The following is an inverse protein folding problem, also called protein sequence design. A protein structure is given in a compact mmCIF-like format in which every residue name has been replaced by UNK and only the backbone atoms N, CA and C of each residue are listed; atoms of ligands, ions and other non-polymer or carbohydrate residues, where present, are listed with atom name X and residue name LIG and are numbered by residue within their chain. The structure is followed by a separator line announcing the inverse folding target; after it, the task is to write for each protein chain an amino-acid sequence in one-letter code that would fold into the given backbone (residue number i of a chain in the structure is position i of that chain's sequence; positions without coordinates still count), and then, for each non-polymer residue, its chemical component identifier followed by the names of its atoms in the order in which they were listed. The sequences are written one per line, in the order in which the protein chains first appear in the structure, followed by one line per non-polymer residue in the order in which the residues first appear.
data_IF_815512686626
#
_entry.id   IF_815512686626
#
_cell.length_a   1.000
_cell.length_b   1.000
_cell.length_c   1.000
_cell.angle_alpha   90.00
_cell.angle_beta   90.00
_cell.angle_gamma   90.00
#
_symmetry.space_group_name_H-M   'P 1'
#
loop_
_entity.id
_entity.type
_entity.pdbx_description
1 polymer ?
#
# COMPACT_ATOMS: atom_id res chain seq x y z
N UNK A 1 -7.36 -0.39 -9.97
CA UNK A 1 -6.36 -0.84 -11.54
C UNK A 1 -6.95 -1.43 -12.60
N UNK A 2 -7.32 -2.77 -12.21
CA UNK A 2 -7.62 -3.72 -13.01
C UNK A 2 -8.47 -3.66 -13.69
N UNK A 3 -9.59 -3.04 -13.07
CA UNK A 3 -11.19 -2.63 -13.94
C UNK A 3 -10.96 -1.41 -15.06
N UNK A 4 -9.83 -0.74 -15.14
CA UNK A 4 -9.70 0.34 -15.85
C UNK A 4 -9.23 -0.33 -17.64
N UNK A 5 -8.78 -1.80 -17.08
CA UNK A 5 -8.53 -2.30 -18.39
C UNK A 5 -9.20 -3.71 -18.64
N UNK A 6 -10.19 -4.68 -17.89
CA UNK A 6 -11.08 -5.46 -18.31
C UNK A 6 -12.20 -4.88 -17.59
N UNK A 7 -12.63 -3.67 -17.72
CA UNK A 7 -13.67 -2.62 -17.63
C UNK A 7 -14.30 -3.22 -15.97
N UNK A 8 -15.66 -2.57 -15.63
CA UNK A 8 -16.13 -2.23 -14.73
C UNK A 8 -17.11 -3.35 -14.35
N UNK A 9 -16.48 -4.75 -14.47
CA UNK A 9 -17.39 -6.02 -13.80
C UNK A 9 -17.54 -6.08 -12.56
N UNK A 10 -18.38 -7.08 -12.13
CA UNK A 10 -18.65 -6.99 -10.38
C UNK A 10 -16.87 -8.08 -10.56
N UNK A 11 -16.74 -8.80 -11.08
CA UNK A 11 -15.50 -10.13 -10.82
C UNK A 11 -14.28 -9.36 -10.87
N UNK A 12 -14.34 -8.34 -12.07
CA UNK A 12 -12.73 -7.83 -12.06
C UNK A 12 -12.71 -6.62 -10.71
N UNK A 13 -13.83 -5.85 -10.45
CA UNK A 13 -14.16 -5.00 -9.20
C UNK A 13 -13.16 -5.99 -7.91
N UNK A 14 -13.96 -7.27 -7.51
CA UNK A 14 -13.81 -7.79 -6.32
C UNK A 14 -12.21 -8.04 -6.40
N UNK A 15 -11.36 -8.94 -7.19
CA UNK A 15 -9.98 -9.17 -7.45
C UNK A 15 -9.27 -7.68 -7.25
N UNK A 16 -9.94 -7.22 -8.04
CA UNK A 16 -9.15 -5.53 -7.94
C UNK A 16 -8.85 -5.24 -6.26
N UNK A 17 -10.27 -5.24 -6.00
CA UNK A 17 -10.32 -4.60 -4.74
C UNK A 17 -8.94 -5.92 -3.68
N UNK A 18 -9.26 -6.71 -3.99
CA UNK A 18 -8.63 -8.00 -2.97
C UNK A 18 -7.12 -7.78 -3.52
N UNK A 19 -6.41 -7.92 -4.55
CA UNK A 19 -4.98 -7.89 -4.78
C UNK A 19 -4.20 -6.09 -3.97
N UNK A 20 -5.25 -5.83 -4.33
CA UNK A 20 -4.76 -4.17 -3.56
C UNK A 20 -4.88 -4.06 -2.07
N UNK A 21 -5.48 -5.10 -1.50
CA UNK A 21 -5.18 -5.37 -0.13
C UNK A 21 -4.94 -6.73 0.75
N UNK A 22 -3.26 -7.59 -0.36
CA UNK A 22 -3.18 -9.27 -0.25
C UNK A 22 -3.53 -9.02 0.97
N UNK A 23 -2.91 -8.42 2.16
CA UNK A 23 -2.75 -8.92 3.65
C UNK A 23 -3.44 -8.89 4.41
N UNK A 24 -4.78 -8.21 3.60
CA UNK A 24 -6.19 -8.19 4.65
C UNK A 24 -6.94 -9.21 4.55
N UNK A 25 -8.31 -9.17 5.46
CA UNK A 25 -9.40 -10.09 5.91
C UNK A 25 -10.34 -9.09 5.89
N UNK A 26 -11.18 -9.49 5.07
CA UNK A 26 -12.41 -9.10 4.86
C UNK A 26 -13.75 -10.35 5.27
N UNK A 27 -14.86 -9.11 5.27
CA UNK A 27 -15.97 -10.66 5.86
C UNK A 27 -17.37 -10.07 4.01
N UNK A 28 -17.98 -10.54 3.83
CA UNK A 28 -18.61 -10.22 3.07
C UNK A 28 -19.31 -9.33 2.62
N UNK A 29 -19.42 -8.42 3.66
CA UNK A 29 -19.90 -6.83 4.06
C UNK A 29 -19.01 -6.18 3.46
N UNK A 30 -17.51 -6.41 4.26
CA UNK A 30 -16.27 -5.64 3.66
C UNK A 30 -15.84 -5.31 2.07
N UNK A 31 -16.38 -6.56 1.74
CA UNK A 31 -16.03 -7.17 0.25
C UNK A 31 -17.07 -6.35 -0.92
N UNK A 32 -18.51 -6.40 -0.48
CA UNK A 32 -19.21 -5.63 -1.33
C UNK A 32 -18.85 -4.14 -0.94
N UNK A 33 -18.55 -3.81 0.59
CA UNK A 33 -18.64 -2.30 -0.06
C UNK A 33 -17.33 -2.07 -0.57
N UNK A 34 -15.93 -2.62 0.06
CA UNK A 34 -14.83 -2.18 -0.91
C UNK A 34 -14.58 -2.28 -2.34
N UNK A 35 -15.50 -3.57 -3.05
CA UNK A 35 -15.39 -3.58 -4.63
C UNK A 35 -16.51 -2.73 -4.79
N UNK A 36 -17.14 -2.39 -4.23
CA UNK A 36 -18.85 -1.48 -4.41
C UNK A 36 -19.33 -2.27 -5.27
N UNK A 37 -19.86 -3.44 -5.25
CA UNK A 37 -20.73 -4.56 -5.56
C UNK A 37 -21.70 -5.15 -4.48
N UNK A 38 -23.45 -5.20 -4.79
CA UNK A 38 -24.16 -5.46 -4.41
C UNK A 38 -23.38 -6.80 -3.46
N UNK A 39 -24.18 -7.44 -2.03
CA UNK A 39 -23.87 -8.62 -1.48
C UNK A 39 -24.15 -9.69 -1.94
N UNK A 40 -25.54 -9.94 -2.61
CA UNK A 40 -26.14 -10.89 -3.87
C UNK A 40 -25.10 -11.48 -4.35
N UNK A 41 -24.26 -10.49 -5.25
CA UNK A 41 -23.08 -10.80 -5.83
C UNK A 41 -22.23 -11.46 -5.49
N UNK A 42 -21.88 -10.69 -4.61
CA UNK A 42 -20.77 -11.02 -3.56
C UNK A 42 -20.77 -12.77 -3.13
N UNK A 43 -21.52 -12.86 -2.99
CA UNK A 43 -21.86 -14.78 -2.48
C UNK A 43 -21.61 -15.28 -3.52
N UNK A 44 -22.22 -15.24 -5.23
CA UNK A 44 -22.24 -15.89 -6.40
C UNK A 44 -20.62 -16.32 -6.58
N UNK A 45 -20.22 -14.87 -6.49
CA UNK A 45 -18.77 -14.27 -6.96
C UNK A 45 -17.59 -15.31 -5.76
N UNK A 46 -17.97 -15.37 -4.72
CA UNK A 46 -16.79 -15.81 -3.71
C UNK A 46 -16.36 -16.80 -4.08
N UNK A 47 -18.04 -17.78 -4.19
CA UNK A 47 -17.94 -19.05 -3.93
C UNK A 47 -16.65 -19.63 -5.14
N UNK A 48 -17.40 -19.10 -6.49
CA UNK A 48 -16.33 -19.21 -7.61
C UNK A 48 -14.58 -19.03 -7.70
N UNK A 49 -14.64 -17.78 -7.39
CA UNK A 49 -12.72 -17.45 -6.44
C UNK A 49 -12.32 -18.73 -5.53
N UNK A 50 -13.47 -18.96 -4.66
CA UNK A 50 -12.68 -20.43 -3.98
C UNK A 50 -12.58 -21.24 -4.52
N UNK A 51 -13.64 -21.60 -5.54
CA UNK A 51 -12.96 -22.99 -5.94
C UNK A 51 -11.94 -22.78 -6.99
N UNK A 52 -11.52 -22.29 -7.62
CA UNK A 52 -10.52 -21.33 -8.26
C UNK A 52 -9.11 -20.86 -7.15
N UNK A 53 -9.22 -21.64 -6.21
CA UNK A 53 -7.76 -21.18 -4.85
C UNK A 53 -7.71 -19.63 -5.11
N UNK A 54 -8.50 -18.97 -5.54
CA UNK A 54 -7.77 -17.35 -5.80
C UNK A 54 -8.22 -16.58 -4.49
N UNK A 55 -8.93 -16.80 -3.29
CA UNK A 55 -9.75 -16.59 -2.48
C UNK A 55 -9.35 -17.86 -1.62
N UNK A 56 -8.69 -17.69 -0.12
CA UNK A 56 -9.19 -18.57 0.99
C UNK A 56 -9.86 -17.88 2.26
N UNK A 57 -10.51 -18.92 2.49
CA UNK A 57 -11.10 -18.71 3.81
C UNK A 57 -10.01 -18.84 4.98
N UNK A 58 -10.14 -17.75 5.88
CA UNK A 58 -8.96 -17.50 6.96
C UNK A 58 -10.02 -17.68 8.42
N UNK A 59 -10.13 -17.00 9.46
CA UNK A 59 -10.53 -17.32 10.54
C UNK A 59 -12.33 -16.66 10.68
N UNK A 60 -13.19 -17.12 11.32
CA UNK A 60 -14.47 -16.49 12.06
C UNK A 60 -13.88 -16.09 13.09
N UNK A 61 -14.89 -14.37 13.12
CA UNK A 61 -14.80 -13.54 13.90
C UNK A 61 -16.24 -13.83 14.24
N UNK A 62 -16.89 -14.27 15.31
CA UNK A 62 -18.25 -14.78 16.13
C UNK A 62 -18.78 -15.27 14.91
N UNK A 63 -19.69 -15.03 14.56
CA UNK A 63 -20.59 -15.25 13.59
C UNK A 63 -20.45 -15.55 11.74
N UNK A 64 -19.26 -14.44 11.92
CA UNK A 64 -18.64 -13.90 10.52
C UNK A 64 -17.37 -14.10 10.65
N UNK A 65 -17.83 -14.89 8.79
CA UNK A 65 -16.53 -15.56 8.40
C UNK A 65 -15.47 -15.03 7.60
N UNK A 66 -14.38 -14.78 7.61
CA UNK A 66 -13.40 -13.68 7.29
C UNK A 66 -12.67 -14.47 5.90
N UNK A 67 -12.42 -13.74 4.86
CA UNK A 67 -11.72 -14.42 3.16
C UNK A 67 -10.61 -13.53 3.21
N UNK A 68 -9.43 -13.65 2.21
CA UNK A 68 -8.24 -13.21 2.30
C UNK A 68 -7.77 -13.61 0.64
N UNK A 69 -7.31 -12.72 0.02
CA UNK A 69 -6.46 -13.02 -1.09
C UNK A 69 -5.58 -14.48 -0.79
N UNK A 70 -5.76 -15.31 -2.02
CA UNK A 70 -4.89 -16.64 -1.75
C UNK A 70 -3.22 -16.03 -2.13
N UNK A 71 -2.43 -15.59 -1.68
CA UNK A 71 -1.25 -15.24 -2.11
C UNK A 71 -0.26 -16.84 -2.82
N UNK A 72 -1.00 -17.57 -2.11
CA UNK A 72 0.57 -18.71 -2.76
C UNK A 72 -0.44 -19.44 -4.63
N UNK A 73 -1.46 -18.60 -4.79
CA UNK A 73 -1.96 -18.92 -6.26
C UNK A 73 -1.02 -18.47 -6.95
N UNK A 74 -0.74 -19.15 -8.18
CA UNK A 74 -0.02 -18.81 -9.26
C UNK A 74 -0.61 -17.44 -9.97
N UNK A 75 -2.57 -17.91 -9.97
CA UNK A 75 -2.87 -16.81 -10.74
C UNK A 75 -3.22 -15.22 -9.99
N UNK A 76 -3.27 -15.69 -8.40
CA UNK A 76 -3.29 -14.38 -8.15
C UNK A 76 -1.50 -13.89 -8.35
N UNK A 77 -0.64 -13.95 -8.44
CA UNK A 77 0.91 -14.10 -8.32
C UNK A 77 1.02 -13.35 -9.59
N UNK A 78 0.75 -13.87 -10.43
CA UNK A 78 0.34 -13.10 -12.12
C UNK A 78 -0.22 -11.22 -12.41
N UNK A 79 -1.25 -11.91 -11.38
CA UNK A 79 -2.39 -10.75 -11.18
C UNK A 79 -1.59 -9.06 -10.52
N UNK A 80 -1.36 -9.90 -9.27
CA UNK A 80 -0.39 -8.78 -8.54
C UNK A 80 0.63 -7.80 -9.22
N UNK A 81 1.89 -9.15 -9.84
CA UNK A 81 2.29 -8.64 -10.75
C UNK A 81 2.10 -7.59 -11.61
N UNK A 82 1.17 -7.84 -12.12
CA UNK A 82 0.60 -7.05 -13.60
C UNK A 82 -0.18 -5.82 -12.97
N UNK A 83 -0.65 -5.41 -11.82
CA UNK A 83 -1.17 -4.84 -11.01
C UNK A 83 -0.38 -3.97 -10.54
N UNK A 84 1.36 -4.58 -10.37
CA UNK A 84 2.55 -3.16 -9.87
C UNK A 84 2.81 -2.87 -11.05
N UNK A 85 2.90 -3.60 -11.90
CA UNK A 85 3.48 -3.14 -13.55
C UNK A 85 2.51 -1.81 -14.00
N UNK A 86 1.24 -1.61 -13.94
CA UNK A 86 0.51 -0.95 -13.84
C UNK A 86 0.39 0.26 -13.26
N UNK A 87 1.09 0.17 -11.91
CA UNK A 87 0.81 0.85 -10.85
C UNK A 87 2.25 1.81 -11.36
N UNK A 88 3.66 1.27 -12.33
CA UNK A 88 4.89 1.90 -12.09
C UNK A 88 4.36 2.69 -13.65
N UNK A 89 3.94 2.23 -14.73
CA UNK A 89 3.74 2.75 -15.27
C UNK A 89 2.68 4.39 -15.15
N UNK A 90 2.05 4.22 -14.22
CA UNK A 90 1.12 5.48 -14.09
C UNK A 90 2.08 6.44 -13.23
N UNK A 91 2.76 5.67 -12.75
CA UNK A 91 3.75 7.02 -11.92
C UNK A 91 4.74 7.79 -12.78
N UNK A 92 5.07 6.57 -14.10
CA UNK A 92 6.24 7.38 -14.95
C UNK A 92 5.71 8.07 -15.36
N UNK A 93 4.28 8.16 -16.38
CA UNK A 93 3.43 9.04 -17.20
C UNK A 93 3.55 10.39 -15.84
N UNK A 94 3.08 9.88 -15.00
CA UNK A 94 3.28 11.54 -13.82
C UNK A 94 4.44 12.28 -14.19
N UNK A 95 5.77 11.64 -13.61
CA UNK A 95 6.63 12.45 -13.71
C UNK A 95 7.40 13.21 -15.04
N UNK A 96 6.82 12.38 -16.30
CA UNK A 96 6.99 12.63 -17.55
C UNK A 96 6.63 14.31 -17.60
N UNK A 97 5.12 14.15 -17.25
CA UNK A 97 4.17 15.12 -17.22
C UNK A 97 4.70 16.52 -16.58
N UNK A 98 5.18 16.03 -15.19
CA UNK A 98 6.32 17.08 -14.11
C UNK A 98 7.40 17.24 -15.14
N UNK A 99 8.21 16.64 -15.85
CA UNK A 99 9.70 16.80 -16.12
C UNK A 99 9.22 18.13 -17.43
N UNK A 100 8.07 18.35 -17.96
CA UNK A 100 8.09 18.68 -19.31
C UNK A 100 7.54 20.31 -18.97
N UNK A 101 7.36 20.06 -17.66
CA UNK A 101 6.75 21.56 -16.78
C UNK A 101 7.81 21.92 -15.60
N UNK A 102 8.86 22.53 -16.28
CA UNK A 102 9.21 23.02 -15.43
C UNK A 102 9.13 23.59 -13.74
N UNK A 103 8.90 23.07 -13.03
CA UNK A 103 9.63 24.09 -11.25
C UNK A 103 10.21 22.89 -11.09
N UNK A 104 11.42 23.36 -10.57
CA UNK A 104 12.45 23.02 -9.36
C UNK A 104 11.45 23.46 -8.25
N UNK A 105 10.73 22.40 -7.50
CA UNK A 105 10.75 22.43 -6.18
C UNK A 105 11.90 22.64 -5.16
N UNK A 106 12.58 23.59 -4.41
CA UNK A 106 13.20 23.42 -3.81
C UNK A 106 12.48 22.73 -2.45
N UNK A 107 14.18 21.82 -2.14
CA UNK A 107 14.20 20.66 -0.97
C UNK A 107 13.23 21.09 0.50
N UNK A 108 13.11 22.64 0.38
CA UNK A 108 13.06 23.22 1.56
C UNK A 108 11.33 22.91 1.99
N UNK A 109 10.66 23.12 0.70
CA UNK A 109 9.32 23.39 0.18
C UNK A 109 8.81 22.09 0.63
N UNK A 110 9.53 20.92 -0.17
CA UNK A 110 9.10 19.41 -0.06
C UNK A 110 9.16 18.75 1.58
N UNK A 111 10.00 19.21 2.48
CA UNK A 111 10.24 18.97 3.89
C UNK A 111 9.09 19.48 4.09
N UNK A 112 8.67 21.07 4.06
CA UNK A 112 7.39 21.69 4.39
C UNK A 112 6.36 20.48 4.73
N UNK A 113 6.06 20.51 3.31
CA UNK A 113 4.32 19.56 2.45
C UNK A 113 4.98 18.06 3.19
N UNK A 114 5.57 17.65 3.46
CA UNK A 114 5.82 15.90 4.05
C UNK A 114 5.61 16.30 5.48
N UNK A 115 5.67 17.51 6.00
CA UNK A 115 5.56 17.66 7.63
C UNK A 115 6.64 17.14 8.69
N UNK A 116 7.72 17.12 7.75
CA UNK A 116 9.37 16.13 8.63
C UNK A 116 9.83 17.39 9.16
N UNK A 117 9.44 18.54 9.92
CA UNK A 117 9.34 19.48 10.30
C UNK A 117 9.81 19.63 11.49
N UNK A 118 8.46 18.48 12.22
CA UNK A 118 8.29 18.46 13.74
C UNK A 118 9.83 17.62 13.96
N UNK A 119 9.88 16.69 12.84
CA UNK A 119 10.55 15.44 13.65
C UNK A 119 12.55 15.72 13.76
N UNK A 120 12.66 16.82 12.99
CA UNK A 120 13.93 17.37 12.97
C UNK A 120 14.04 18.19 14.01
N UNK A 121 13.53 19.25 14.31
CA UNK A 121 13.53 19.85 15.83
C UNK A 121 13.69 18.52 17.52
N UNK A 122 12.71 17.89 17.23
CA UNK A 122 12.64 16.68 18.48
C UNK A 122 13.89 16.15 18.44
N UNK A 123 14.64 15.52 17.50
CA UNK A 123 15.83 15.07 17.42
C UNK A 123 17.35 15.78 17.60
N UNK A 124 17.10 17.56 17.55
CA UNK A 124 18.23 18.13 17.54
C UNK A 124 18.03 18.66 19.04
N UNK A 125 17.26 18.85 19.75
CA UNK A 125 16.71 18.89 21.33
C UNK A 125 17.34 18.01 22.71
N UNK A 126 17.11 16.66 21.48
CA UNK A 126 17.34 15.63 22.19
C UNK A 126 19.23 15.40 22.62
N UNK A 127 19.81 15.50 21.33
CA UNK A 127 21.24 15.87 21.32
C UNK A 127 22.34 17.09 21.95
N UNK A 128 22.05 17.99 21.83
CA UNK A 128 22.33 19.35 22.73
C UNK A 128 22.43 18.47 24.39
N UNK A 129 21.56 17.86 24.89
CA UNK A 129 22.12 17.71 26.58
C UNK A 129 22.89 16.61 26.83
N UNK A 130 23.66 16.01 26.22
CA UNK A 130 24.44 15.01 26.08
C UNK A 130 26.31 15.42 26.38
N UNK A 131 26.28 16.63 26.14
CA UNK A 131 27.55 16.92 26.23
C UNK A 131 28.11 17.79 26.89
N UNK A 132 28.19 17.05 28.55
CA UNK A 132 29.48 17.28 29.58
C UNK A 132 30.61 17.32 29.51
N UNK A 133 31.22 17.97 29.55
CA UNK A 133 32.67 17.83 29.21
C UNK A 133 33.56 17.14 30.14
N UNK A 134 33.89 16.31 30.08
CA UNK A 134 35.19 15.84 31.49
C UNK A 134 36.06 15.36 30.61
N UNK A 135 37.19 15.42 30.70
CA UNK A 135 38.67 14.46 30.25
C UNK A 135 38.54 13.35 29.30
N UNK A 136 39.31 13.51 27.88
CA UNK A 136 40.71 13.01 28.28
C UNK A 136 41.75 13.80 27.29
N UNK A 137 42.80 14.09 27.76
CA UNK A 137 44.01 14.72 27.06
C UNK A 137 45.16 13.40 26.37
N UNK A 138 45.58 13.58 25.72
CA UNK A 138 46.81 13.26 25.03
C UNK A 138 47.25 12.91 23.63
N UNK A 139 48.65 13.87 23.61
CA UNK A 139 48.78 14.01 22.24
C UNK A 139 48.68 14.75 20.97
N UNK A 140 49.66 15.97 20.80
CA UNK A 140 50.97 16.40 20.68
C UNK A 140 51.84 16.98 21.42
N UNK A 141 53.22 16.43 21.21
CA UNK A 141 54.44 17.37 22.06
C UNK A 141 55.11 17.21 20.95
N UNK A 142 55.80 17.97 20.29
CA UNK A 142 57.33 18.66 19.46
C UNK A 142 57.28 20.27 18.94
#
# INVERSE_FOLDING_TARGET
MLSRIFGECPQVKLIDFLVAHPWSEFSKTELAEGAQITRPTIYKLLDKLLAENLVIKTKKTGNIQLYQTNRNSPVIKHISSLQGFLADMELEKEKKSFKEGNIELPDEKLDEMLGLSKEKIKMKELNEDKIHPNMVKIVKKV
#
